data_IF_096560278818
#
_entry.id   IF_096560278818
#
_cell.length_a   1.000
_cell.length_b   1.000
_cell.length_c   1.000
_cell.angle_alpha   90.00
_cell.angle_beta   90.00
_cell.angle_gamma   90.00
#
_symmetry.space_group_name_H-M   'P 1'
#
loop_
_entity.id
_entity.type
_entity.pdbx_description
1 polymer ?
#
# COMPACT_ATOMS: atom_id res chain seq x y z
N UNK A 1 -22.04 -9.45 2.37
CA UNK A 1 -21.65 -8.56 1.20
C UNK A 1 -21.37 -7.21 1.21
N UNK A 2 -20.57 -6.60 0.34
CA UNK A 2 -20.11 -5.47 0.52
C UNK A 2 -21.22 -4.47 0.72
N UNK A 3 -20.87 -3.39 1.74
CA UNK A 3 -21.48 -1.75 1.36
C UNK A 3 -21.88 -1.36 0.00
N UNK A 4 -22.56 -0.65 -0.03
CA UNK A 4 -22.80 0.13 -1.47
C UNK A 4 -21.87 0.65 -2.21
N UNK A 5 -21.32 1.44 -1.68
CA UNK A 5 -20.30 1.90 -1.69
C UNK A 5 -18.68 1.61 -2.75
N UNK A 6 -18.33 0.26 -1.82
CA UNK A 6 -17.25 -0.63 -1.99
C UNK A 6 -17.85 -1.16 -3.20
N UNK A 7 -19.19 -1.56 -3.52
CA UNK A 7 -19.76 -2.16 -4.87
C UNK A 7 -19.56 -1.28 -5.86
N UNK A 8 -19.83 0.36 -5.67
CA UNK A 8 -19.65 1.27 -6.80
C UNK A 8 -18.13 1.24 -7.14
N UNK A 9 -17.53 1.28 -6.21
CA UNK A 9 -16.03 1.34 -6.59
C UNK A 9 -15.05 -0.22 -7.33
N UNK A 10 -15.58 -1.28 -6.88
CA UNK A 10 -15.84 -2.26 -7.48
C UNK A 10 -16.14 -2.66 -8.97
N UNK A 11 -17.05 -1.70 -9.21
CA UNK A 11 -17.63 -1.97 -10.70
C UNK A 11 -16.96 -1.08 -11.44
N UNK A 12 -16.65 0.23 -11.01
CA UNK A 12 -15.71 1.15 -11.38
C UNK A 12 -14.25 0.47 -12.40
N UNK A 13 -14.01 -0.18 -11.31
CA UNK A 13 -12.46 -1.13 -12.13
C UNK A 13 -12.99 -1.96 -13.42
N UNK A 14 -14.01 -2.84 -12.86
CA UNK A 14 -14.46 -3.73 -14.02
C UNK A 14 -14.77 -2.82 -15.07
N UNK A 15 -15.24 -1.79 -14.67
CA UNK A 15 -15.46 -1.37 -16.23
C UNK A 15 -13.98 -0.45 -17.12
N UNK A 16 -13.22 0.14 -16.05
CA UNK A 16 -11.97 1.14 -16.87
C UNK A 16 -10.85 -0.03 -16.68
N UNK A 17 -10.73 -0.95 -16.36
CA UNK A 17 -9.79 -1.93 -15.88
C UNK A 17 -10.35 -3.84 -16.67
N UNK A 18 -11.15 -3.88 -18.08
CA UNK A 18 -11.80 -4.92 -18.16
C UNK A 18 -10.93 -6.13 -18.70
N UNK A 19 -9.35 -5.71 -18.98
CA UNK A 19 -7.87 -6.40 -18.85
C UNK A 19 -7.68 -7.25 -17.96
N UNK A 20 -7.93 -6.64 -16.83
CA UNK A 20 -7.38 -7.14 -15.32
C UNK A 20 -8.17 -7.51 -14.68
N UNK A 21 -7.46 -8.77 -13.67
CA UNK A 21 -7.87 -9.71 -12.76
C UNK A 21 -8.07 -9.02 -11.71
N UNK A 22 -8.85 -9.21 -10.92
CA UNK A 22 -8.78 -8.94 -9.31
C UNK A 22 -8.79 -9.72 -8.31
N UNK A 23 -7.85 -9.80 -7.68
CA UNK A 23 -7.48 -10.83 -6.42
C UNK A 23 -8.15 -10.30 -5.32
N UNK A 24 -8.49 -10.91 -4.92
CA UNK A 24 -9.29 -10.35 -3.35
C UNK A 24 -7.93 -11.05 -2.60
N UNK A 25 -7.47 -10.54 -1.53
CA UNK A 25 -6.96 -11.32 -0.45
C UNK A 25 -7.32 -11.15 0.83
N UNK A 26 -7.61 -12.82 1.51
CA UNK A 26 -8.44 -12.99 2.59
C UNK A 26 -7.74 -13.06 3.84
N UNK A 27 -8.40 -13.13 4.75
CA UNK A 27 -7.87 -13.77 6.56
C UNK A 27 -6.78 -14.55 6.24
N UNK A 28 -7.13 -15.87 5.30
CA UNK A 28 -6.14 -16.80 5.36
C UNK A 28 -5.42 -16.70 4.05
N UNK A 29 -5.42 -15.98 3.27
CA UNK A 29 -4.21 -15.59 2.81
C UNK A 29 -3.11 -14.48 3.75
N UNK A 30 -3.67 -13.69 4.28
CA UNK A 30 -3.11 -12.64 5.40
C UNK A 30 -2.25 -13.51 6.51
N UNK A 31 -3.03 -14.69 6.64
CA UNK A 31 -2.44 -15.78 7.78
C UNK A 31 -1.26 -16.31 7.44
N UNK A 32 -1.56 -16.71 6.17
CA UNK A 32 -0.30 -17.70 5.13
C UNK A 32 0.77 -16.97 5.06
N UNK A 33 0.68 -15.76 5.07
CA UNK A 33 2.11 -15.52 5.00
C UNK A 33 3.35 -15.40 6.26
N UNK A 34 2.64 -15.52 7.31
CA UNK A 34 3.65 -16.12 8.08
C UNK A 34 3.97 -14.50 9.12
N UNK A 35 3.89 -13.91 8.96
CA UNK A 35 4.28 -12.39 9.75
C UNK A 35 3.27 -11.81 10.84
N UNK A 36 4.71 -12.16 11.95
CA UNK A 36 3.87 -12.68 13.40
C UNK A 36 3.03 -10.51 13.80
N UNK A 37 3.72 -9.58 12.90
CA UNK A 37 2.80 -8.20 12.82
C UNK A 37 1.47 -8.50 12.77
N UNK A 38 1.19 -9.45 11.53
CA UNK A 38 -0.10 -10.11 11.18
C UNK A 38 -1.26 -10.45 11.67
N UNK A 39 0.00 -11.65 12.45
CA UNK A 39 -0.83 -12.04 13.46
C UNK A 39 -0.91 -11.65 14.57
N UNK A 40 -0.29 -10.81 15.07
CA UNK A 40 -0.72 -9.96 16.45
C UNK A 40 -2.21 -8.80 16.18
N UNK A 41 -2.36 -8.05 14.97
CA UNK A 41 -3.10 -7.04 14.47
C UNK A 41 -3.99 -8.02 14.66
N UNK A 42 -4.38 -9.18 13.52
CA UNK A 42 -5.51 -10.18 13.58
C UNK A 42 -6.46 -10.34 14.70
N UNK A 43 -5.27 -10.83 15.82
CA UNK A 43 -5.95 -11.54 17.14
C UNK A 43 -6.36 -10.57 17.93
N UNK A 44 -6.41 -8.87 18.06
CA UNK A 44 -6.87 -7.86 18.47
C UNK A 44 -7.76 -7.34 17.39
N UNK A 45 -8.66 -7.59 16.36
CA UNK A 45 -8.83 -7.34 15.54
C UNK A 45 -8.73 -5.86 14.71
N UNK A 46 -6.99 -5.58 14.54
CA UNK A 46 -7.08 -4.37 14.07
C UNK A 46 -6.31 -4.54 12.43
N UNK A 47 -7.59 -4.64 11.50
CA UNK A 47 -7.89 -5.29 10.02
C UNK A 47 -7.30 -4.30 9.43
N UNK A 48 -7.00 -3.19 9.88
CA UNK A 48 -6.35 -2.20 8.98
C UNK A 48 -4.92 -2.38 8.76
N UNK A 49 -4.36 -2.35 10.24
CA UNK A 49 -2.85 -2.75 10.18
C UNK A 49 -2.13 -3.82 9.46
N UNK A 50 -3.07 -4.85 9.98
CA UNK A 50 -2.91 -6.44 8.73
C UNK A 50 -3.08 -6.29 7.12
N UNK A 51 -3.68 -5.21 6.93
CA UNK A 51 -4.10 -4.66 5.38
C UNK A 51 -2.47 -4.29 5.00
N UNK A 52 -1.86 -3.38 5.72
CA UNK A 52 -0.84 -2.16 5.61
C UNK A 52 0.26 -3.24 5.13
N UNK A 53 0.35 -4.85 5.81
CA UNK A 53 1.51 -5.57 5.65
C UNK A 53 1.14 -5.93 4.62
N UNK A 54 -0.40 -6.80 4.09
CA UNK A 54 -0.30 -7.70 3.03
C UNK A 54 -0.63 -6.85 1.56
N UNK A 55 -0.58 -5.45 1.53
CA UNK A 55 -0.74 -4.81 0.30
C UNK A 55 1.10 -4.78 -0.26
N UNK A 56 1.89 -4.49 0.78
CA UNK A 56 3.32 -4.31 -0.01
C UNK A 56 3.63 -5.42 -0.27
N UNK A 57 3.53 -7.36 0.96
CA UNK A 57 3.54 -8.27 0.27
C UNK A 57 3.14 -8.92 -1.14
N UNK A 58 1.97 -8.64 -1.12
CA UNK A 58 1.13 -9.17 -2.61
C UNK A 58 1.70 -8.62 -3.90
N UNK A 59 2.37 -6.93 -3.91
CA UNK A 59 2.52 -6.38 -4.83
C UNK A 59 4.06 -6.59 -4.91
N UNK A 60 5.14 -6.81 -3.71
CA UNK A 60 6.10 -7.71 -4.02
C UNK A 60 6.46 -9.43 -4.52
N UNK A 61 5.28 -9.85 -4.04
CA UNK A 61 5.05 -11.65 -4.71
C UNK A 61 4.70 -11.37 -5.87
N UNK A 62 3.44 -10.87 -6.14
CA UNK A 62 3.03 -11.05 -7.54
C UNK A 62 2.80 -10.09 -8.60
N UNK A 63 3.58 -8.89 -8.24
CA UNK A 63 3.38 -7.73 -8.69
C UNK A 63 1.49 -6.95 -8.94
N UNK A 64 1.79 -6.27 -9.90
CA UNK A 64 0.21 -5.53 -10.16
C UNK A 64 -0.05 -4.38 -9.70
N UNK A 65 -1.23 -4.18 -8.87
CA UNK A 65 -2.01 -2.82 -8.71
C UNK A 65 -2.55 -3.30 -7.39
N UNK A 66 -2.21 -2.26 -6.40
CA UNK A 66 -2.81 -2.22 -5.09
C UNK A 66 -3.87 -1.53 -5.19
N UNK A 67 -4.75 -1.41 -4.65
CA UNK A 67 -5.87 -0.71 -4.52
C UNK A 67 -6.73 -0.66 -3.34
N UNK A 68 -7.09 0.24 -2.12
CA UNK A 68 -7.85 -0.18 -1.10
C UNK A 68 -9.36 0.12 -1.67
N UNK A 69 -10.31 -0.81 -1.21
CA UNK A 69 -11.37 -0.99 -1.68
C UNK A 69 -12.44 0.26 -2.24
N UNK A 70 -12.61 1.02 -1.62
CA UNK A 70 -13.47 1.98 -1.50
C UNK A 70 -12.21 3.28 -2.88
N UNK A 71 -11.21 3.14 -3.75
CA UNK A 71 -10.85 3.85 -4.70
C UNK A 71 -11.50 3.55 -5.80
N UNK A 72 -12.20 4.60 -6.33
CA UNK A 72 -13.38 4.64 -7.43
C UNK A 72 -12.43 5.23 -8.88
N UNK A 73 -11.99 4.14 -9.68
CA UNK A 73 -11.43 4.57 -11.01
C UNK A 73 -12.40 5.33 -12.10
N UNK A 74 -11.87 6.57 -12.34
CA UNK A 74 -12.64 7.41 -13.41
C UNK A 74 -12.18 6.92 -14.67
N UNK A 75 -10.44 6.94 -15.02
CA UNK A 75 -9.57 6.56 -15.84
C UNK A 75 -8.47 5.39 -15.99
N UNK A 76 -7.96 5.14 -16.84
CA UNK A 76 -6.96 4.08 -16.83
C UNK A 76 -5.28 4.66 -15.89
N UNK A 77 -4.67 4.06 -15.79
CA UNK A 77 -3.33 4.57 -15.16
C UNK A 77 -2.21 4.41 -15.83
N UNK A 78 -2.29 3.43 -17.19
CA UNK A 78 -1.28 2.91 -17.82
C UNK A 78 0.21 3.90 -17.92
N UNK A 79 0.04 5.07 -18.16
CA UNK A 79 1.53 5.71 -17.95
C UNK A 79 2.08 5.62 -16.98
N UNK A 80 1.18 5.31 -15.95
CA UNK A 80 1.87 5.52 -14.74
C UNK A 80 3.00 3.94 -13.96
N UNK A 81 2.64 2.89 -15.31
CA UNK A 81 3.02 1.30 -14.19
C UNK A 81 4.69 1.17 -15.09
N UNK A 82 5.55 1.55 -13.86
CA UNK A 82 6.60 1.29 -14.02
C UNK A 82 7.03 0.14 -14.86
N UNK A 83 8.67 0.12 -15.23
CA UNK A 83 8.80 -1.18 -16.37
C UNK A 83 9.51 -2.15 -15.10
N UNK A 84 10.24 -1.55 -14.11
CA UNK A 84 10.89 -1.73 -12.56
C UNK A 84 10.61 -0.90 -11.55
N UNK A 85 10.57 -1.52 -10.47
CA UNK A 85 10.34 -1.14 -8.73
C UNK A 85 8.63 -0.70 -8.86
N UNK A 86 8.58 0.21 -8.47
CA UNK A 86 7.40 0.74 -7.94
C UNK A 86 6.94 2.28 -8.08
N UNK A 87 5.51 2.22 -8.28
CA UNK A 87 5.15 3.98 -8.55
C UNK A 87 4.02 4.63 -7.35
N UNK A 88 4.02 5.34 -6.87
CA UNK A 88 2.92 5.43 -6.13
C UNK A 88 2.83 7.41 -6.32
N UNK A 89 2.14 8.04 -5.30
CA UNK A 89 1.40 9.29 -5.62
C UNK A 89 1.38 10.28 -4.58
N UNK A 90 1.75 11.34 -4.46
CA UNK A 90 2.06 12.32 -3.28
C UNK A 90 0.21 12.73 -2.98
N UNK A 91 0.42 12.45 -1.43
CA UNK A 91 -0.95 12.62 -0.55
C UNK A 91 -1.20 14.18 -0.48
N UNK A 92 -2.13 14.41 -0.98
CA UNK A 92 -2.53 15.84 -0.50
C UNK A 92 -3.04 15.88 0.59
N UNK A 93 -2.63 17.00 1.34
CA UNK A 93 -2.96 17.22 2.56
C UNK A 93 -4.10 18.75 2.61
N UNK A 94 -4.96 18.52 3.64
CA UNK A 94 -5.70 19.99 3.59
C UNK A 94 -4.51 21.37 3.73
N UNK A 95 -5.31 22.31 3.22
CA UNK A 95 -4.92 23.78 3.54
C UNK A 95 -4.62 23.73 5.28
N UNK A 96 -3.29 24.26 5.32
CA UNK A 96 -3.03 23.85 6.78
C UNK A 96 -2.28 22.50 7.39
N UNK A 97 -2.19 21.50 6.89
CA UNK A 97 -0.84 20.56 7.51
C UNK A 97 0.25 20.63 6.58
N UNK A 98 1.33 20.52 8.05
CA UNK A 98 2.64 20.87 7.77
C UNK A 98 3.13 19.78 6.96
N UNK A 99 2.72 18.60 6.90
CA UNK A 99 3.06 17.41 6.12
C UNK A 99 2.29 16.60 5.26
N UNK A 100 2.93 16.45 3.75
CA UNK A 100 2.27 16.01 2.82
C UNK A 100 3.43 14.30 2.78
N UNK A 101 2.58 13.15 2.53
CA UNK A 101 3.50 12.72 2.18
C UNK A 101 2.91 11.57 0.75
N UNK A 102 3.59 10.08 1.33
CA UNK A 102 2.90 9.08 0.01
C UNK A 102 1.94 8.87 0.16
N UNK A 103 1.43 8.09 -0.63
CA UNK A 103 -0.05 7.79 -0.26
C UNK A 103 0.07 6.37 -0.40
N UNK A 104 -0.49 5.59 0.61
CA UNK A 104 -0.76 3.87 0.19
C UNK A 104 -1.92 3.21 -0.39
N UNK A 105 -2.90 3.91 -0.40
CA UNK A 105 -4.39 3.61 -0.88
C UNK A 105 -4.35 2.78 -2.46
N UNK A 106 -3.24 3.15 -2.91
CA UNK A 106 -3.15 3.16 -4.68
C UNK A 106 -1.39 3.27 -4.99
N UNK A 107 -0.87 2.04 -5.49
CA UNK A 107 0.26 1.66 -6.01
C UNK A 107 0.29 0.66 -6.70
N UNK A 108 1.61 0.77 -7.74
CA UNK A 108 1.63 0.10 -8.82
C UNK A 108 3.44 -0.67 -9.00
N UNK A 109 3.37 -2.16 -8.65
CA UNK A 109 4.66 -2.53 -8.66
C UNK A 109 5.05 -3.59 -9.43
N UNK A 110 6.56 -3.30 -9.83
CA UNK A 110 6.84 -5.11 -10.42
C UNK A 110 6.92 -6.30 -9.71
N UNK A 111 7.23 -7.26 -10.14
CA UNK A 111 7.37 -8.41 -9.12
C UNK A 111 8.81 -8.50 -8.64
N UNK A 112 8.52 -8.84 -7.39
CA UNK A 112 10.17 -8.80 -6.55
C UNK A 112 10.22 -7.40 -6.64
N UNK A 113 9.43 -6.16 -6.50
CA UNK A 113 10.49 -5.03 -6.61
C UNK A 113 10.54 -4.76 -5.19
N UNK A 114 11.81 -3.78 -5.21
CA UNK A 114 12.62 -3.93 -3.78
C UNK A 114 12.24 -2.81 -3.10
N UNK A 115 11.20 -1.72 -3.38
CA UNK A 115 10.19 -0.72 -2.36
C UNK A 115 9.42 -1.43 -1.71
N UNK A 116 8.38 -2.65 -2.11
CA UNK A 116 7.56 -2.89 -1.18
C UNK A 116 8.03 -4.06 -0.67
N UNK A 117 9.15 -4.67 -1.06
CA UNK A 117 10.04 -5.70 -0.12
C UNK A 117 10.70 -4.99 1.17
N UNK A 118 11.17 -3.72 0.67
CA UNK A 118 11.84 -3.22 1.58
C UNK A 118 10.72 -2.38 3.18
N UNK A 119 9.40 -2.34 2.57
CA UNK A 119 8.57 -2.09 3.43
C UNK A 119 7.59 -3.05 4.20
N UNK A 120 7.74 -4.28 3.44
CA UNK A 120 7.36 -5.74 3.99
C UNK A 120 8.32 -6.48 5.02
N UNK A 121 9.16 -5.95 4.85
CA UNK A 121 10.72 -6.22 5.68
C UNK A 121 10.68 -4.99 7.39
N UNK A 122 10.58 -3.98 7.09
CA UNK A 122 10.21 -3.21 8.19
C UNK A 122 9.40 -3.85 8.96
N UNK A 123 7.87 -4.50 8.19
CA UNK A 123 7.14 -5.22 9.62
C UNK A 123 7.05 -6.36 9.99
N UNK A 124 8.28 -7.10 9.04
CA UNK A 124 8.52 -8.68 9.70
C UNK A 124 9.64 -8.08 10.62
N UNK A 125 10.33 -7.14 11.07
CA UNK A 125 10.94 -7.20 12.40
C UNK A 125 10.92 -6.36 13.03
N UNK A 126 8.88 -6.22 13.52
CA UNK A 126 8.29 -5.18 14.55
C UNK A 126 7.69 -6.33 15.12
N UNK A 127 6.79 -6.19 16.35
CA UNK A 127 5.97 -6.59 16.82
C UNK A 127 5.11 -4.78 16.23
N UNK A 128 3.26 -5.31 15.98
CA UNK A 128 2.48 -5.06 16.27
C UNK A 128 1.76 -4.60 17.82
N UNK A 129 1.99 -5.98 18.58
CA UNK A 129 1.83 -5.73 20.36
C UNK A 129 3.04 -5.68 20.96
N UNK A 130 3.08 -4.27 21.30
CA UNK A 130 4.73 -4.34 22.07
C UNK A 130 4.89 -4.74 23.21
N UNK A 131 6.03 -5.03 23.53
CA UNK A 131 6.59 -5.77 25.15
C UNK A 131 5.41 -5.10 26.57
N UNK A 132 4.95 -3.49 26.57
CA UNK A 132 4.41 -3.12 27.14
C UNK A 132 2.86 -3.24 27.23
N UNK A 133 2.42 -4.06 26.11
CA UNK A 133 1.00 -3.98 25.90
C UNK A 133 0.48 -2.96 25.03
N UNK A 134 1.00 -1.82 24.32
CA UNK A 134 0.64 -0.80 23.79
C UNK A 134 0.99 -1.43 22.17
N UNK A 135 -0.05 -0.80 21.00
CA UNK A 135 -0.32 -1.22 19.64
C UNK A 135 0.82 -0.22 19.37
N UNK A 136 0.92 -0.67 18.33
CA UNK A 136 2.20 0.33 17.46
C UNK A 136 0.60 0.47 15.92
N UNK A 137 0.71 1.57 16.32
CA UNK A 137 -0.20 2.51 15.54
C UNK A 137 0.36 3.36 14.00
N UNK A 138 1.41 2.81 13.62
CA UNK A 138 2.35 3.75 12.51
C UNK A 138 1.74 3.16 11.36
N UNK A 139 0.86 4.25 10.58
CA UNK A 139 0.10 3.83 9.05
C UNK A 139 1.24 3.78 8.30
N UNK A 140 0.92 3.27 7.04
CA UNK A 140 1.83 2.46 5.95
C UNK A 140 2.05 3.80 5.28
N UNK A 141 1.68 5.05 5.47
CA UNK A 141 2.64 6.03 4.41
C UNK A 141 3.58 6.65 5.48
N UNK A 142 3.46 6.67 6.59
CA UNK A 142 4.86 7.44 6.73
C UNK A 142 5.91 6.24 6.95
N UNK A 143 5.47 4.92 7.03
CA UNK A 143 6.75 3.81 6.44
C UNK A 143 7.51 4.05 5.05
N UNK A 144 6.42 4.13 4.35
CA UNK A 144 7.17 4.47 2.95
C UNK A 144 7.04 5.83 2.88
N UNK A 145 7.22 6.64 2.84
CA UNK A 145 7.75 8.03 2.96
C UNK A 145 9.30 7.94 3.65
N UNK A 146 9.25 7.06 5.01
CA UNK A 146 10.68 7.18 5.48
C UNK A 146 11.52 6.23 4.60
N UNK A 147 11.27 5.16 4.33
CA UNK A 147 12.03 4.44 3.19
C UNK A 147 12.50 5.57 1.95
N UNK A 148 11.01 6.24 1.05
CA UNK A 148 11.46 6.72 0.41
C UNK A 148 12.78 7.89 0.80
N UNK A 149 12.07 8.69 1.54
CA UNK A 149 12.92 9.94 2.45
C UNK A 149 15.04 9.69 2.33
N UNK A 150 15.18 8.09 2.64
CA UNK A 150 16.44 7.10 2.38
C UNK A 150 16.75 6.97 0.77
N UNK A 151 15.92 7.11 -0.49
CA UNK A 151 16.24 7.02 -1.23
C UNK A 151 16.08 8.38 -2.45
N UNK A 152 16.24 9.67 -1.55
CA UNK A 152 16.33 11.10 -1.70
C UNK A 152 15.10 11.39 -2.12
N UNK A 153 13.35 10.91 -1.60
CA UNK A 153 12.68 11.91 -1.53
C UNK A 153 12.39 13.11 -0.70
N UNK A 154 11.95 13.66 -1.57
CA UNK A 154 11.64 15.19 -0.48
C UNK A 154 9.83 15.62 -0.56
N UNK A 155 9.20 15.92 -0.27
CA UNK A 155 8.03 16.39 0.43
C UNK A 155 7.93 17.73 -0.76
N UNK A 156 6.92 17.27 -2.24
CA UNK A 156 6.74 18.29 -2.63
C UNK A 156 5.77 17.99 -3.71
N UNK A 157 5.48 18.72 -4.53
CA UNK A 157 4.17 18.46 -5.09
C UNK A 157 4.74 17.76 -6.99
N UNK A 158 6.11 17.95 -7.15
CA UNK A 158 6.01 17.68 -8.41
C UNK A 158 7.12 16.05 -8.48
N UNK A 159 6.89 15.79 -9.71
CA UNK A 159 7.34 13.94 -9.93
C UNK A 159 8.29 13.89 -9.81
N UNK A 160 9.10 13.00 -9.26
CA UNK A 160 10.62 12.43 -8.17
C UNK A 160 10.58 10.73 -8.90
N UNK A 161 11.64 10.85 -9.88
CA UNK A 161 12.06 9.30 -10.05
C UNK A 161 13.26 8.85 -9.31
N UNK A 162 12.73 7.51 -8.30
CA UNK A 162 14.11 7.59 -7.62
C UNK A 162 14.74 6.41 -8.25
N UNK A 163 15.63 5.44 -7.04
CA UNK A 163 16.17 4.47 -6.92
C UNK A 163 14.62 3.29 -6.80
N UNK A 164 14.10 2.62 -7.58
CA UNK A 164 13.20 2.05 -7.25
C UNK A 164 12.19 2.13 -6.75
N UNK A 165 11.83 3.62 -7.00
CA UNK A 165 10.10 3.89 -6.84
C UNK A 165 9.97 5.45 -7.44
N UNK A 166 9.07 5.59 -8.41
CA UNK A 166 8.64 6.99 -9.05
C UNK A 166 7.28 7.47 -7.82
N UNK A 167 7.25 8.92 -7.45
CA UNK A 167 6.14 9.51 -7.11
C UNK A 167 6.04 10.60 -7.89
N UNK A 168 4.73 10.71 -8.07
CA UNK A 168 3.54 11.34 -8.96
C UNK A 168 2.66 12.11 -8.41
#
# INVERSE_FOLDING_TARGET
PYPLEIKICLASWKRVLPDYTVRVWTYEDAKAIGCKYIDQALSVRKWAFAADVVRFYAVYKEGGVYMDSDIYLHKRFDRFIPETGCATFNERWEEGETESGIQAAFFIGSKGNDFCKEVFEYYQTRDFIRPDGSLDQTVSPYIMRSIAERRGYVCKEEEQHLKGIDVY
#
